data_IF_658970658008
#
_entry.id   IF_658970658008
#
_cell.length_a   1.000
_cell.length_b   1.000
_cell.length_c   1.000
_cell.angle_alpha   90.00
_cell.angle_beta   90.00
_cell.angle_gamma   90.00
#
_symmetry.space_group_name_H-M   'P 1'
#
loop_
_entity.id
_entity.type
_entity.pdbx_description
1 polymer ?
#
# COMPACT_ATOMS: atom_id res chain seq x y z
N UNK A 1 -4.15 -20.80 16.39
CA UNK A 1 -4.06 -19.17 15.84
C UNK A 1 -3.13 -18.87 14.64
N UNK A 2 -3.36 -18.35 14.37
CA UNK A 2 -2.12 -17.78 12.81
C UNK A 2 -1.30 -16.84 13.98
N UNK A 3 -0.10 -17.15 14.17
CA UNK A 3 0.61 -16.67 15.24
C UNK A 3 1.56 -15.27 14.36
N UNK A 4 2.31 -14.66 15.39
CA UNK A 4 3.89 -14.22 14.64
C UNK A 4 4.76 -14.91 14.46
N UNK A 5 6.08 -14.72 13.10
CA UNK A 5 6.45 -15.71 13.29
C UNK A 5 8.00 -15.24 13.68
N UNK A 6 9.23 -15.12 13.23
CA UNK A 6 10.63 -14.96 13.98
C UNK A 6 11.01 -12.76 13.84
N UNK A 7 10.34 -12.59 12.93
CA UNK A 7 10.01 -11.09 12.94
C UNK A 7 9.52 -10.27 13.22
N UNK A 8 8.10 -11.18 14.27
CA UNK A 8 7.30 -10.60 14.95
C UNK A 8 6.30 -9.70 14.10
N UNK A 9 6.08 -10.53 13.31
CA UNK A 9 4.85 -10.09 12.05
C UNK A 9 3.64 -11.15 11.66
N UNK A 10 2.94 -11.20 11.51
CA UNK A 10 1.93 -12.36 11.30
C UNK A 10 2.43 -12.88 10.19
N UNK A 11 2.38 -14.56 10.31
CA UNK A 11 2.61 -14.88 9.54
C UNK A 11 1.56 -14.89 8.24
N UNK A 12 2.18 -14.92 6.85
CA UNK A 12 1.48 -14.54 6.19
C UNK A 12 0.27 -15.66 5.26
N UNK A 13 0.97 -17.11 5.79
CA UNK A 13 -0.09 -17.98 5.17
C UNK A 13 0.08 -18.09 3.50
N UNK A 14 -0.46 -18.78 2.56
CA UNK A 14 -0.59 -18.70 1.35
C UNK A 14 -0.72 -16.82 -0.01
N UNK A 15 -1.12 -16.10 0.97
CA UNK A 15 -1.24 -14.81 0.99
C UNK A 15 -1.43 -13.76 1.24
N UNK A 16 -1.78 -12.34 1.21
CA UNK A 16 -2.40 -11.37 2.34
C UNK A 16 -2.73 -10.40 1.64
N UNK A 17 -3.08 -9.40 1.27
CA UNK A 17 -3.73 -8.25 0.47
C UNK A 17 -3.53 -9.14 -1.30
N UNK A 18 -2.18 -9.34 -1.44
CA UNK A 18 -1.66 -9.31 -2.32
C UNK A 18 -1.21 -10.85 -2.78
N UNK A 19 -2.51 -11.20 -3.55
CA UNK A 19 -2.43 -12.88 -3.70
C UNK A 19 -1.65 -13.36 -4.56
N UNK A 20 -1.05 -12.56 -5.17
CA UNK A 20 0.56 -12.79 -6.10
C UNK A 20 1.47 -13.00 -5.46
N UNK A 21 1.79 -12.70 -3.97
CA UNK A 21 2.62 -13.16 -3.22
C UNK A 21 3.02 -14.42 -2.90
N UNK A 22 2.76 -15.08 -3.68
CA UNK A 22 1.98 -17.03 -3.14
C UNK A 22 3.07 -17.34 -2.26
N UNK A 23 3.84 -17.10 -2.32
CA UNK A 23 5.46 -18.09 -2.01
C UNK A 23 5.78 -17.48 -0.84
N UNK A 24 5.76 -16.09 -0.38
CA UNK A 24 6.31 -15.19 0.27
C UNK A 24 6.59 -16.34 1.84
N UNK A 25 5.00 -16.41 1.88
CA UNK A 25 4.62 -16.91 3.26
C UNK A 25 4.93 -18.74 3.36
N UNK A 26 5.49 -19.01 2.32
CA UNK A 26 6.13 -20.45 2.44
C UNK A 26 6.70 -20.86 3.75
N UNK A 27 6.46 -21.87 4.21
CA UNK A 27 7.50 -22.03 5.40
C UNK A 27 7.76 -21.01 6.55
N UNK A 28 6.72 -20.31 7.04
CA UNK A 28 6.44 -19.08 8.01
C UNK A 28 6.84 -17.86 7.34
N UNK A 29 6.80 -17.34 5.94
CA UNK A 29 7.32 -15.96 5.98
C UNK A 29 6.39 -14.82 6.40
N UNK A 30 6.91 -14.01 6.79
CA UNK A 30 5.64 -12.72 7.56
C UNK A 30 5.36 -11.80 6.90
N UNK A 31 4.28 -11.14 7.08
CA UNK A 31 3.62 -9.95 6.16
C UNK A 31 3.52 -8.46 7.07
N UNK A 32 4.26 -7.50 6.53
CA UNK A 32 4.49 -6.10 7.44
C UNK A 32 3.28 -5.59 7.18
N UNK A 33 2.75 -5.53 6.06
CA UNK A 33 1.33 -5.19 5.80
C UNK A 33 0.09 -5.51 6.72
N UNK A 34 -0.04 -6.81 6.54
CA UNK A 34 -0.43 -7.46 7.33
C UNK A 34 -0.65 -7.23 8.93
N UNK A 35 0.77 -6.96 10.08
CA UNK A 35 0.62 -6.40 11.04
C UNK A 35 0.15 -4.97 10.93
N UNK A 36 0.61 -3.83 10.11
CA UNK A 36 -0.19 -3.07 10.50
C UNK A 36 -1.60 -3.35 10.15
N UNK A 37 -2.08 -3.59 9.35
CA UNK A 37 -3.67 -3.96 9.50
C UNK A 37 -4.15 -4.21 10.37
N UNK A 38 -4.00 -5.29 10.97
CA UNK A 38 -4.15 -6.05 12.06
C UNK A 38 -4.16 -5.39 13.53
N UNK A 39 -3.05 -4.11 13.56
CA UNK A 39 -3.00 -3.39 14.77
C UNK A 39 -4.51 -2.61 14.56
N UNK A 40 -4.73 -2.00 13.23
CA UNK A 40 -5.86 -1.08 13.14
C UNK A 40 -7.37 -1.61 13.34
N UNK A 41 -7.32 -2.94 12.80
CA UNK A 41 -8.26 -3.81 13.41
C UNK A 41 -8.48 -3.64 14.58
N UNK A 42 -7.17 -4.31 15.24
CA UNK A 42 -7.08 -4.71 16.83
C UNK A 42 -7.91 -3.28 17.67
N UNK A 43 -7.54 -2.16 17.36
CA UNK A 43 -7.81 -1.05 17.87
C UNK A 43 -9.00 -0.97 17.87
N UNK A 44 -10.03 -1.12 16.59
CA UNK A 44 -11.02 -0.42 16.08
C UNK A 44 -11.88 -1.75 17.13
N UNK A 45 -11.59 -3.10 17.23
CA UNK A 45 -12.38 -4.53 18.04
C UNK A 45 -12.39 -4.08 19.63
N UNK A 46 -11.28 -3.86 19.90
CA UNK A 46 -11.11 -3.32 21.13
C UNK A 46 -12.38 -1.95 21.90
N UNK A 47 -12.83 -1.54 21.07
CA UNK A 47 -13.97 -0.66 21.44
C UNK A 47 -15.39 -1.31 21.65
N UNK A 48 -15.50 -2.30 20.33
CA UNK A 48 -16.77 -3.00 20.89
C UNK A 48 -16.73 -4.44 21.67
N UNK A 49 -15.17 -4.98 22.24
CA UNK A 49 -15.14 -6.07 22.64
C UNK A 49 -15.56 -5.55 24.40
N UNK A 50 -15.37 -3.98 24.67
CA UNK A 50 -15.09 -2.97 25.90
C UNK A 50 -14.48 -4.23 27.32
N UNK A 51 -15.04 -4.10 28.53
CA UNK A 51 -14.86 -4.45 29.55
C UNK A 51 -15.33 -6.09 29.72
N UNK A 52 -15.78 -6.66 28.63
CA UNK A 52 -16.51 -7.77 28.14
C UNK A 52 -16.10 -8.88 28.36
N UNK A 53 -14.42 -8.67 28.16
CA UNK A 53 -13.56 -10.50 28.17
C UNK A 53 -12.12 -9.59 28.04
N UNK A 54 -11.26 -9.69 29.40
CA UNK A 54 -10.36 -8.83 29.77
C UNK A 54 -9.12 -9.21 29.37
N UNK A 55 -9.51 -10.93 29.27
CA UNK A 55 -8.32 -12.05 28.81
C UNK A 55 -8.27 -11.45 27.45
N UNK A 56 -8.95 -11.73 26.31
CA UNK A 56 -9.17 -11.64 25.11
C UNK A 56 -8.93 -10.11 24.92
N UNK A 57 -8.63 -8.62 25.71
CA UNK A 57 -8.22 -7.72 25.84
C UNK A 57 -6.52 -7.69 25.92
N UNK A 58 -6.09 -8.34 26.55
CA UNK A 58 -4.94 -8.49 27.00
C UNK A 58 -4.04 -8.90 25.82
N UNK A 59 -4.44 -10.10 25.59
CA UNK A 59 -4.14 -10.94 24.41
C UNK A 59 -4.07 -10.19 23.17
N UNK A 60 -5.19 -9.25 22.67
CA UNK A 60 -4.85 -8.49 21.70
C UNK A 60 -4.07 -7.47 21.92
N UNK A 61 -4.33 -6.62 22.98
CA UNK A 61 -3.22 -5.46 23.27
C UNK A 61 -1.40 -5.87 22.98
N UNK A 62 -1.22 -7.00 24.02
CA UNK A 62 -0.02 -7.81 23.55
C UNK A 62 0.06 -7.95 22.23
N UNK A 63 -0.71 -8.49 21.58
CA UNK A 63 -0.30 -8.76 20.30
C UNK A 63 0.34 -7.43 18.95
N UNK A 64 -0.94 -6.51 19.38
CA UNK A 64 -0.65 -5.04 18.59
C UNK A 64 0.64 -4.83 19.23
N UNK A 65 0.97 -4.73 20.34
CA UNK A 65 2.48 -4.66 21.13
C UNK A 65 3.42 -4.68 20.45
N UNK A 66 3.66 -6.18 19.99
CA UNK A 66 4.56 -6.73 19.78
C UNK A 66 4.82 -6.28 18.14
N UNK A 67 3.78 -6.47 17.45
CA UNK A 67 3.65 -6.26 16.18
C UNK A 67 4.37 -4.57 15.93
N UNK A 68 4.35 -3.31 16.91
CA UNK A 68 4.35 -2.48 16.64
C UNK A 68 5.88 -1.90 17.07
N UNK A 69 6.29 -3.06 17.86
CA UNK A 69 7.49 -3.21 18.64
C UNK A 69 8.37 -3.74 17.30
N UNK A 70 8.11 -5.13 16.63
CA UNK A 70 8.70 -5.27 15.38
C UNK A 70 9.02 -4.50 14.43
N UNK A 71 7.57 -3.35 13.34
CA UNK A 71 7.85 -2.44 12.95
C UNK A 71 8.51 -1.18 13.03
N UNK A 72 8.96 -1.10 14.06
CA UNK A 72 9.80 0.10 14.70
C UNK A 72 11.49 0.11 14.67
N UNK A 73 11.73 -1.48 15.15
CA UNK A 73 12.92 -2.02 15.07
C UNK A 73 13.27 -2.55 14.17
N UNK A 74 12.51 -3.53 13.12
CA UNK A 74 13.10 -4.37 12.16
C UNK A 74 12.81 -3.92 10.71
N UNK A 75 11.41 -3.57 10.46
CA UNK A 75 10.83 -2.89 9.24
C UNK A 75 11.22 -1.97 8.41
N UNK A 76 11.80 -1.25 9.24
CA UNK A 76 11.73 0.49 9.00
C UNK A 76 13.63 0.41 8.28
N UNK A 77 14.16 0.41 7.39
CA UNK A 77 15.59 0.72 7.05
C UNK A 77 16.00 2.32 6.98
N UNK A 78 15.29 2.95 7.62
CA UNK A 78 15.74 4.28 7.74
C UNK A 78 15.42 5.57 6.32
N UNK A 79 14.28 4.54 5.66
CA UNK A 79 13.38 5.66 4.68
C UNK A 79 12.26 4.87 4.61
N UNK A 80 11.72 3.82 4.43
CA UNK A 80 10.81 2.99 4.35
C UNK A 80 10.77 1.24 4.64
N UNK A 81 9.17 1.30 4.97
CA UNK A 81 8.98 0.03 5.39
C UNK A 81 9.07 -1.22 4.71
N UNK A 82 10.08 -2.43 5.06
CA UNK A 82 9.66 -3.18 4.64
C UNK A 82 8.54 -4.32 4.08
N UNK A 83 8.68 -4.74 3.52
CA UNK A 83 6.78 -5.28 2.57
C UNK A 83 6.92 -6.69 3.36
N UNK A 84 7.47 -7.48 3.33
CA UNK A 84 7.22 -8.65 4.19
C UNK A 84 8.78 -9.37 4.80
N UNK A 85 9.12 -10.70 5.01
CA UNK A 85 10.28 -11.56 5.53
C UNK A 85 9.61 -13.03 4.88
N UNK A 86 10.40 -13.19 4.18
CA UNK A 86 10.43 -14.87 3.67
C UNK A 86 11.22 -15.45 5.17
N UNK A 87 10.92 -16.98 5.56
CA UNK A 87 11.11 -17.59 6.39
C UNK A 87 12.18 -17.85 6.32
N UNK A 88 13.33 -17.93 5.76
CA UNK A 88 14.71 -17.56 6.21
C UNK A 88 15.40 -16.17 6.97
N UNK A 89 14.23 -15.18 7.03
CA UNK A 89 14.17 -13.94 7.47
C UNK A 89 14.84 -12.96 6.45
N UNK A 90 14.97 -13.18 5.01
CA UNK A 90 15.10 -12.61 3.95
C UNK A 90 14.38 -11.34 4.13
N UNK A 91 14.32 -10.08 4.24
CA UNK A 91 13.24 -9.09 3.73
C UNK A 91 12.63 -9.38 2.62
N UNK A 92 11.97 -9.00 2.02
CA UNK A 92 11.13 -8.20 0.80
C UNK A 92 11.29 -6.94 0.74
N UNK A 93 11.19 -5.87 -0.05
CA UNK A 93 10.89 -4.51 -0.58
C UNK A 93 12.01 -3.50 1.07
N UNK A 94 13.05 -3.94 0.95
CA UNK A 94 13.83 -3.10 2.19
C UNK A 94 15.29 -3.27 1.79
N UNK A 95 15.37 -2.86 0.50
CA UNK A 95 16.56 -3.21 0.04
C UNK A 95 17.39 -1.72 -0.98
N UNK A 96 17.51 -0.32 -0.18
CA UNK A 96 17.55 0.73 -0.76
C UNK A 96 19.17 0.94 -1.53
N UNK A 97 20.15 0.23 -1.57
CA UNK A 97 21.46 -0.04 -2.21
C UNK A 97 20.86 -1.17 -3.62
N UNK A 98 20.44 -2.29 -3.71
CA UNK A 98 20.43 -3.01 -4.85
C UNK A 98 19.48 -2.17 -5.87
N UNK A 99 20.22 -1.54 -7.15
CA UNK A 99 19.66 -1.46 -7.92
C UNK A 99 19.14 -3.03 -8.76
N UNK A 100 19.44 -3.37 -8.96
CA UNK A 100 19.19 -5.07 -9.74
C UNK A 100 18.35 -6.00 -8.47
N UNK A 101 17.58 -5.49 -7.65
CA UNK A 101 16.41 -6.75 -7.24
C UNK A 101 15.33 -5.68 -7.55
N UNK A 102 14.38 -6.72 -8.16
CA UNK A 102 12.75 -6.19 -8.21
C UNK A 102 12.47 -5.89 -6.64
N UNK A 103 11.43 -4.87 -6.78
CA UNK A 103 10.89 -4.65 -5.05
C UNK A 103 10.81 -3.53 -4.44
N UNK A 104 12.40 -2.85 -4.76
CA UNK A 104 13.05 -1.94 -4.30
C UNK A 104 11.60 -1.05 -2.53
N UNK A 105 10.86 -0.51 -2.91
CA UNK A 105 9.90 -0.57 -2.59
C UNK A 105 8.45 -0.47 -2.88
N UNK A 106 7.64 -1.22 -1.95
CA UNK A 106 5.90 -1.61 -2.25
C UNK A 106 5.29 -0.67 -1.43
N UNK A 107 3.84 -0.25 -1.92
CA UNK A 107 3.10 0.76 -1.48
C UNK A 107 2.52 0.62 0.09
N UNK A 108 2.15 -0.99 -0.10
CA UNK A 108 1.21 -1.11 1.13
C UNK A 108 1.65 -1.33 2.31
N UNK A 109 2.91 -1.24 2.86
CA UNK A 109 3.14 -0.84 4.17
C UNK A 109 3.86 0.53 4.53
N UNK A 110 4.06 1.58 3.18
CA UNK A 110 3.98 2.91 3.22
C UNK A 110 2.55 3.43 3.90
N UNK A 111 1.48 3.30 3.31
CA UNK A 111 -0.01 4.03 3.19
C UNK A 111 -0.34 3.21 4.61
N UNK A 112 -0.36 2.07 4.90
CA UNK A 112 -0.60 1.68 5.92
C UNK A 112 0.10 1.62 7.76
N UNK A 113 1.06 2.49 7.18
CA UNK A 113 1.85 3.05 8.61
C UNK A 113 1.67 4.66 8.64
N UNK A 114 1.08 5.10 7.23
CA UNK A 114 0.69 6.21 8.14
C UNK A 114 -0.79 6.13 8.56
N UNK A 115 -1.51 4.87 7.85
CA UNK A 115 -3.02 4.70 8.60
C UNK A 115 -2.79 4.48 10.31
N UNK A 116 -2.06 3.79 10.54
CA UNK A 116 -1.65 3.37 12.45
C UNK A 116 -1.26 4.42 12.64
N UNK A 117 -0.36 5.69 11.96
CA UNK A 117 -0.07 6.86 12.52
C UNK A 117 -1.25 7.72 13.30
N UNK A 118 -2.15 7.69 11.77
CA UNK A 118 -3.35 9.00 12.16
C UNK A 118 -4.37 7.71 12.89
N UNK A 119 -4.52 6.87 13.18
CA UNK A 119 -5.86 6.15 13.77
C UNK A 119 -5.28 5.36 15.36
N UNK A 120 -3.95 5.08 15.41
CA UNK A 120 -4.01 4.67 16.91
C UNK A 120 -3.49 5.49 17.56
N UNK A 121 -3.51 5.44 18.93
CA UNK A 121 -3.24 6.30 20.11
C UNK A 121 -1.25 6.11 20.24
N UNK A 122 -1.17 5.61 20.01
CA UNK A 122 0.70 5.25 20.26
C UNK A 122 1.81 5.97 19.23
N UNK A 123 0.88 7.73 19.36
CA UNK A 123 1.98 8.37 18.11
C UNK A 123 3.29 9.28 18.97
N UNK A 124 4.46 8.96 18.10
CA UNK A 124 5.79 9.66 18.79
C UNK A 124 5.78 10.70 17.50
N UNK A 125 6.71 11.57 17.78
CA UNK A 125 7.66 11.94 16.70
C UNK A 125 8.49 11.57 15.80
N UNK A 126 9.05 10.33 16.39
CA UNK A 126 10.31 9.58 15.78
C UNK A 126 9.56 8.57 14.68
N UNK A 127 7.97 8.08 15.24
CA UNK A 127 7.25 7.44 14.06
C UNK A 127 6.42 8.16 13.27
N UNK A 128 6.25 9.56 13.48
CA UNK A 128 5.61 10.73 12.43
C UNK A 128 6.93 10.97 11.56
N UNK A 129 8.22 11.02 11.73
CA UNK A 129 9.51 11.50 11.21
C UNK A 129 9.72 10.12 10.32
N UNK A 130 9.57 9.15 10.41
CA UNK A 130 9.30 7.44 9.73
C UNK A 130 8.24 7.32 8.44
N UNK A 131 7.34 7.66 9.31
CA UNK A 131 5.88 7.54 8.22
C UNK A 131 6.20 8.95 7.11
N UNK A 132 6.43 10.28 7.39
CA UNK A 132 6.73 11.11 6.78
C UNK A 132 8.09 10.85 5.71
N UNK A 133 9.24 10.04 5.85
CA UNK A 133 10.24 9.42 5.34
C UNK A 133 9.59 8.06 3.92
N UNK A 134 8.69 7.63 4.75
CA UNK A 134 8.05 6.21 4.12
C UNK A 134 7.02 6.98 2.91
N UNK A 135 6.30 7.61 3.12
CA UNK A 135 5.49 8.83 2.54
C UNK A 135 6.26 9.23 0.90
N UNK A 136 7.36 10.20 0.99
CA UNK A 136 8.09 10.66 0.62
C UNK A 136 8.71 9.91 -0.19
N UNK A 137 9.18 8.84 0.01
CA UNK A 137 9.77 7.39 -0.86
C UNK A 137 8.72 7.07 -1.50
N UNK A 138 7.70 6.57 -1.13
CA UNK A 138 7.00 6.14 -1.95
C UNK A 138 6.46 6.82 -3.14
N UNK A 139 6.02 8.37 -2.67
CA UNK A 139 5.92 9.62 -3.76
C UNK A 139 6.80 9.33 -4.52
N UNK A 140 7.96 9.73 -4.59
CA UNK A 140 8.99 9.83 -5.45
C UNK A 140 9.08 8.37 -5.83
N UNK A 141 9.52 7.11 -5.53
CA UNK A 141 9.77 6.27 -6.38
C UNK A 141 9.04 5.26 -7.45
N UNK A 142 7.21 5.84 -6.68
CA UNK A 142 5.77 4.88 -6.96
C UNK A 142 4.98 5.76 -8.34
N UNK A 143 5.12 6.92 -7.59
CA UNK A 143 4.63 8.10 -9.06
C UNK A 143 4.92 8.63 -9.62
N UNK A 144 4.77 8.18 -11.04
CA UNK A 144 5.12 8.67 -11.87
C UNK A 144 3.79 9.87 -12.48
N UNK A 145 4.46 11.27 -12.07
CA UNK A 145 3.83 12.47 -12.14
C UNK A 145 3.62 12.66 -13.82
N UNK A 146 4.44 12.47 -14.34
CA UNK A 146 4.42 12.73 -16.18
C UNK A 146 3.08 11.50 -16.57
N UNK A 147 2.96 10.77 -16.37
CA UNK A 147 2.10 9.65 -17.11
C UNK A 147 0.92 9.67 -16.02
N UNK A 148 0.82 10.03 -14.73
CA UNK A 148 -0.50 10.14 -13.88
C UNK A 148 -0.29 8.81 -13.84
N UNK A 149 0.13 7.76 -13.47
CA UNK A 149 0.57 6.30 -12.76
C UNK A 149 1.08 6.01 -11.34
N UNK A 150 0.28 5.40 -10.42
CA UNK A 150 1.10 5.25 -9.43
C UNK A 150 1.17 3.67 -8.93
N UNK A 151 2.58 3.12 -9.06
CA UNK A 151 2.77 1.86 -9.43
C UNK A 151 2.30 1.25 -7.94
N UNK A 152 2.27 -0.31 -7.64
CA UNK A 152 2.05 -0.88 -6.46
C UNK A 152 3.50 -1.40 -6.21
N UNK A 153 4.28 -1.55 -6.16
CA UNK A 153 5.78 -1.35 -6.21
C UNK A 153 6.71 -1.36 -7.36
N UNK A 154 8.37 -0.88 -6.83
CA UNK A 154 9.13 -0.57 -7.95
C UNK A 154 10.43 -1.21 -7.69
N UNK A 155 11.76 -1.91 -8.27
CA UNK A 155 11.04 -2.66 -9.84
C UNK A 155 10.22 -3.84 -9.61
N UNK A 156 9.34 -4.15 -10.79
CA UNK A 156 8.46 -5.11 -11.31
C UNK A 156 9.56 -6.35 -10.88
N UNK A 157 9.11 -7.35 -10.51
CA UNK A 157 9.66 -8.97 -10.34
C UNK A 157 9.93 -9.25 -11.97
N UNK A 158 10.68 -10.61 -11.95
CA UNK A 158 11.39 -11.26 -13.11
C UNK A 158 11.95 -12.61 -12.48
N UNK A 159 12.97 -13.31 -12.51
CA UNK A 159 13.03 -14.74 -12.14
C UNK A 159 13.53 -14.62 -10.80
N UNK A 160 13.42 -13.97 -9.93
CA UNK A 160 14.48 -13.74 -8.63
C UNK A 160 14.06 -15.02 -7.72
N UNK A 161 14.97 -15.39 -6.68
CA UNK A 161 14.73 -16.03 -5.37
C UNK A 161 15.39 -15.90 -3.82
N UNK A 162 14.52 -15.93 -3.31
CA UNK A 162 13.56 -16.88 -2.82
C UNK A 162 12.34 -16.13 -4.21
N UNK A 163 11.28 -17.16 -4.47
CA UNK A 163 10.13 -16.45 -5.34
C UNK A 163 9.24 -15.83 -4.44
N UNK A 164 9.12 -14.70 -4.96
CA UNK A 164 7.40 -13.92 -4.36
C UNK A 164 6.55 -15.48 -5.00
N UNK A 165 6.22 -16.05 -5.93
CA UNK A 165 4.80 -16.80 -6.12
C UNK A 165 4.46 -16.20 -7.59
N UNK A 166 3.14 -16.27 -7.87
CA UNK A 166 2.70 -16.39 -9.13
C UNK A 166 2.87 -15.10 -9.71
N UNK A 167 3.00 -13.96 -8.74
CA UNK A 167 3.45 -12.66 -9.38
C UNK A 167 4.52 -12.63 -10.20
N UNK A 168 5.58 -13.33 -10.62
CA UNK A 168 6.46 -13.42 -11.37
C UNK A 168 6.15 -13.96 -12.39
N UNK A 169 4.97 -14.84 -12.25
CA UNK A 169 4.64 -15.31 -14.12
C UNK A 169 4.07 -13.50 -14.83
N UNK A 170 3.69 -12.67 -13.86
CA UNK A 170 2.49 -11.59 -14.66
C UNK A 170 4.18 -11.09 -15.77
N UNK A 171 3.84 -10.09 -16.55
CA UNK A 171 4.72 -9.75 -17.97
C UNK A 171 5.23 -8.31 -16.61
N UNK A 172 6.19 -7.64 -16.84
CA UNK A 172 6.85 -6.38 -16.03
C UNK A 172 5.96 -5.24 -16.19
N UNK A 173 5.32 -5.15 -15.37
CA UNK A 173 4.17 -3.23 -15.25
C UNK A 173 3.12 -4.29 -15.49
N UNK A 174 2.54 -5.27 -15.66
CA UNK A 174 0.98 -6.00 -15.70
C UNK A 174 0.63 -6.11 -14.69
N UNK A 175 -0.68 -5.54 -13.69
CA UNK A 175 -1.61 -6.03 -12.55
C UNK A 175 -0.70 -5.92 -11.89
N UNK A 176 -0.64 -7.10 -10.60
CA UNK A 176 0.20 -6.54 -9.49
C UNK A 176 2.22 -6.97 -9.64
N UNK A 177 2.30 -7.25 -10.94
CA UNK A 177 3.62 -7.12 -10.82
C UNK A 177 4.35 -5.90 -11.38
N UNK A 178 4.42 -4.72 -10.21
CA UNK A 178 4.50 -3.55 -10.58
C UNK A 178 3.95 -2.25 -11.84
N UNK A 179 2.76 -2.63 -11.79
CA UNK A 179 2.25 -1.99 -12.69
C UNK A 179 1.23 -0.76 -11.25
N UNK A 180 0.21 -0.42 -11.84
CA UNK A 180 -0.55 0.21 -11.07
C UNK A 180 -1.90 -0.76 -10.77
N UNK A 181 -1.84 -1.40 -9.06
CA UNK A 181 -3.30 -1.40 -8.76
C UNK A 181 -4.18 -0.31 -7.83
N UNK A 182 -5.32 -0.18 -8.72
CA UNK A 182 -5.90 1.10 -8.31
C UNK A 182 -6.11 1.38 -6.67
N UNK A 183 -6.64 0.21 -6.56
CA UNK A 183 -6.97 0.03 -4.93
C UNK A 183 -6.08 0.49 -3.90
N UNK A 184 -5.03 0.03 -4.37
CA UNK A 184 -3.64 0.64 -3.60
C UNK A 184 -3.23 2.13 -3.81
N UNK A 185 -3.75 2.43 -5.15
CA UNK A 185 -3.27 4.06 -5.43
C UNK A 185 -3.78 4.84 -4.30
N UNK A 186 -5.34 4.21 -4.30
CA UNK A 186 -6.13 5.03 -3.86
C UNK A 186 -5.84 4.73 -2.33
N UNK A 187 -5.06 3.96 -1.50
CA UNK A 187 -4.54 4.10 -0.21
C UNK A 187 -3.31 4.85 -0.02
N UNK A 188 -2.45 4.69 -0.62
CA UNK A 188 -1.63 5.90 -0.95
C UNK A 188 -1.66 7.35 -0.71
N UNK A 189 -3.20 7.87 -2.28
CA UNK A 189 -4.04 8.74 -1.97
C UNK A 189 -4.08 9.61 -0.32
N UNK A 190 -4.74 8.45 -0.40
CA UNK A 190 -5.65 8.89 1.00
C UNK A 190 -4.39 8.90 2.52
N UNK A 191 -3.34 8.31 2.35
CA UNK A 191 -2.39 8.47 3.17
C UNK A 191 -1.89 9.86 3.76
N UNK A 192 -1.04 10.25 2.42
CA UNK A 192 -1.03 11.28 2.19
C UNK A 192 -2.02 12.83 2.40
N UNK A 193 -3.54 12.23 2.56
CA UNK A 193 -4.38 13.09 3.00
C UNK A 193 -4.72 13.15 4.49
N UNK A 194 -4.80 11.77 4.69
CA UNK A 194 -4.92 11.98 6.58
C UNK A 194 -3.15 12.68 7.37
N UNK A 195 -2.23 12.14 6.82
CA UNK A 195 -1.30 12.59 7.55
C UNK A 195 -1.12 14.36 6.95
N UNK A 196 -1.58 14.73 6.10
CA UNK A 196 -2.31 16.41 5.85
C UNK A 196 -3.27 17.10 6.86
N UNK A 197 -4.28 16.33 7.32
CA UNK A 197 -5.03 16.54 8.21
C UNK A 197 -3.93 16.81 9.55
N UNK A 198 -3.97 15.43 10.12
CA UNK A 198 -3.07 14.95 10.89
C UNK A 198 -2.02 16.09 11.57
N UNK A 199 -1.13 16.28 10.45
CA UNK A 199 0.04 17.25 10.64
C UNK A 199 -0.54 18.67 10.48
N UNK A 200 -1.37 19.20 10.18
CA UNK A 200 -2.24 20.43 9.38
C UNK A 200 -1.41 20.77 8.50
N UNK A 201 -0.57 19.64 7.23
CA UNK A 201 0.35 20.18 6.55
C UNK A 201 -0.49 20.21 5.01
N UNK A 202 -0.36 21.43 4.69
CA UNK A 202 -1.02 21.98 3.16
C UNK A 202 -0.45 21.48 2.05
N UNK A 203 0.93 20.67 2.19
CA UNK A 203 1.57 20.32 1.22
C UNK A 203 1.62 18.42 0.76
N UNK A 204 1.44 18.13 2.08
CA UNK A 204 0.91 16.64 2.40
C UNK A 204 -0.86 16.55 1.46
N UNK A 205 -1.49 17.27 2.42
CA UNK A 205 -2.96 17.25 1.43
C UNK A 205 -2.97 17.65 0.51
N UNK A 206 -2.13 18.93 -0.45
CA UNK A 206 -2.27 18.88 -1.95
C UNK A 206 -1.58 17.76 -2.92
N UNK A 207 -0.63 17.12 -2.26
CA UNK A 207 -0.07 15.75 -2.79
C UNK A 207 -0.96 14.78 -2.51
N UNK A 208 -1.92 14.48 -1.55
CA UNK A 208 -3.03 13.52 -1.60
C UNK A 208 -3.88 13.54 -2.61
N UNK A 209 -4.51 14.78 -3.12
CA UNK A 209 -5.21 15.36 -4.07
C UNK A 209 -4.75 15.39 -5.49
N UNK A 210 -3.49 15.36 -5.51
CA UNK A 210 -2.48 15.24 -7.17
C UNK A 210 -3.02 13.77 -7.37
N UNK A 211 -3.05 12.89 -6.01
CA UNK A 211 -2.88 11.37 -6.51
C UNK A 211 -4.13 10.91 -6.64
N UNK A 212 -5.26 11.74 -6.05
CA UNK A 212 -6.53 11.38 -6.50
C UNK A 212 -7.03 11.64 -8.16
N UNK A 213 -6.51 12.53 -8.48
CA UNK A 213 -6.62 13.61 -9.70
C UNK A 213 -5.96 12.30 -10.72
N UNK A 214 -4.54 11.79 -10.47
CA UNK A 214 -4.39 11.17 -11.39
C UNK A 214 -4.89 9.24 -11.22
N UNK A 215 -5.54 9.23 -10.26
CA UNK A 215 -6.63 8.21 -10.51
C UNK A 215 -7.92 8.04 -11.22
N UNK A 216 -8.60 9.46 -11.23
CA UNK A 216 -9.52 9.67 -11.99
C UNK A 216 -9.87 9.22 -13.24
N UNK A 217 -10.49 8.72 -13.94
CA UNK A 217 -10.43 7.87 -15.31
C UNK A 217 -11.13 9.00 -16.14
N UNK A 218 -11.63 10.04 -15.88
CA UNK A 218 -12.16 11.09 -16.78
C UNK A 218 -11.41 11.85 -17.43
N UNK A 219 -10.25 11.84 -16.72
CA UNK A 219 -9.08 12.33 -17.69
C UNK A 219 -8.88 11.83 -19.10
N UNK A 220 -8.66 10.47 -18.95
CA UNK A 220 -8.37 9.93 -20.35
C UNK A 220 -9.64 10.52 -21.56
N UNK A 221 -11.00 11.00 -20.91
CA UNK A 221 -11.62 11.44 -21.72
C UNK A 221 -11.25 12.48 -22.50
N UNK A 222 -10.27 13.44 -21.93
CA UNK A 222 -9.89 15.04 -22.56
C UNK A 222 -9.44 14.68 -23.27
N UNK A 223 -9.06 14.32 -24.21
CA UNK A 223 -8.50 13.68 -25.83
C UNK A 223 -8.39 12.90 -26.29
N UNK A 224 -8.25 12.05 -28.13
CA UNK A 224 -8.76 11.17 -28.40
C UNK A 224 -7.34 10.34 -28.34
N UNK A 225 -5.81 10.92 -28.34
CA UNK A 225 -4.95 10.51 -27.61
C UNK A 225 -4.88 9.20 -26.30
N UNK A 226 -5.28 10.53 -25.60
CA UNK A 226 -5.39 9.57 -23.90
C UNK A 226 -6.56 8.17 -24.00
N UNK A 227 -7.76 8.86 -24.74
CA UNK A 227 -8.45 7.76 -24.68
C UNK A 227 -8.15 6.26 -24.95
N UNK A 228 -6.96 6.60 -26.48
CA UNK A 228 -6.89 5.70 -27.25
C UNK A 228 -5.82 4.40 -26.61
N UNK A 229 -5.01 5.58 -25.88
CA UNK A 229 -3.74 4.62 -25.00
C UNK A 229 -4.38 4.40 -23.82
N UNK A 230 -5.95 4.32 -23.13
CA UNK A 230 -6.33 4.10 -21.91
C UNK A 230 -6.90 2.79 -22.50
N UNK A 231 -7.85 2.66 -23.25
CA UNK A 231 -8.27 1.95 -23.83
C UNK A 231 -9.79 1.06 -23.19
N UNK A 232 -9.99 1.53 -22.01
CA UNK A 232 -11.29 1.36 -21.36
C UNK A 232 -12.03 2.74 -20.51
N UNK A 233 -13.25 2.35 -19.79
CA UNK A 233 -14.10 3.10 -19.91
C UNK A 233 -13.55 4.45 -19.10
N UNK A 234 -13.94 5.69 -19.70
CA UNK A 234 -13.58 6.70 -18.60
C UNK A 234 -14.69 7.35 -17.48
N UNK A 235 -15.37 6.57 -17.39
CA UNK A 235 -16.54 6.57 -16.24
C UNK A 235 -16.72 6.07 -15.04
N UNK A 236 -15.97 5.21 -15.26
CA UNK A 236 -15.57 3.69 -14.09
C UNK A 236 -14.30 3.01 -13.69
N UNK A 237 -13.96 3.32 -12.70
CA UNK A 237 -12.39 2.91 -12.21
C UNK A 237 -12.03 1.33 -13.04
N UNK A 238 -10.56 1.43 -13.36
CA UNK A 238 -10.05 0.03 -13.70
C UNK A 238 -9.54 -0.14 -12.01
N UNK A 239 -9.20 -1.30 -12.14
CA UNK A 239 -8.68 -2.27 -11.19
C UNK A 239 -7.68 -2.20 -11.44
N UNK A 240 -6.66 -1.81 -12.24
CA UNK A 240 -5.57 -1.92 -12.69
C UNK A 240 -5.10 -1.22 -13.97
N UNK A 241 -4.13 -0.42 -14.30
CA UNK A 241 -3.43 0.50 -15.35
C UNK A 241 -1.98 -0.32 -15.38
N UNK A 242 -1.19 -0.65 -16.29
CA UNK A 242 -0.27 -0.78 -16.85
C UNK A 242 0.69 0.16 -17.17
N UNK A 243 1.79 -0.32 -16.14
CA UNK A 243 2.90 0.62 -15.92
C UNK A 243 4.56 -0.29 -17.04
N UNK A 244 4.05 -0.87 -18.15
CA UNK A 244 4.92 -1.34 -19.01
C UNK A 244 4.86 -0.65 -20.11
N UNK A 245 6.43 -0.61 -20.52
CA UNK A 245 6.61 0.23 -21.48
C UNK A 245 5.88 0.51 -22.82
N UNK A 246 5.57 -0.89 -23.52
CA UNK A 246 5.06 -0.99 -24.75
C UNK A 246 3.10 -0.62 -24.20
N UNK A 247 2.87 -0.78 -23.31
CA UNK A 247 1.06 -0.72 -22.75
C UNK A 247 1.27 0.35 -21.82
N UNK A 248 1.83 1.20 -21.58
CA UNK A 248 2.07 2.19 -20.73
C UNK A 248 0.75 3.13 -20.52
N UNK A 249 0.26 2.98 -19.21
CA UNK A 249 -1.07 4.12 -19.29
C UNK A 249 -2.63 3.10 -19.42
N UNK A 250 -2.05 1.84 -20.47
CA UNK A 250 -3.60 1.25 -20.88
C UNK A 250 -4.32 0.40 -19.27
N UNK A 251 -5.47 0.55 -19.97
CA UNK A 251 -6.44 -0.07 -18.97
C UNK A 251 -6.39 -1.50 -18.58
N UNK A 252 -6.30 -2.06 -17.50
CA UNK A 252 -6.45 -3.64 -17.54
C UNK A 252 -8.02 -3.75 -17.43
N UNK A 253 -8.32 -4.38 -16.41
CA UNK A 253 -9.55 -5.06 -15.97
C UNK A 253 -10.75 -3.58 -15.57
N UNK A 254 -12.09 -3.21 -16.13
CA UNK A 254 -13.11 -2.22 -15.24
C UNK A 254 -13.65 -2.58 -14.10
N UNK A 255 -14.85 -1.91 -13.78
CA UNK A 255 -16.13 -2.15 -12.77
C UNK A 255 -15.85 -2.99 -11.76
N UNK A 256 -15.47 -4.67 -11.80
CA UNK A 256 -15.51 -5.18 -10.37
C UNK A 256 -13.80 -4.80 -9.40
N UNK A 257 -13.94 -4.11 -9.20
CA UNK A 257 -12.75 -3.53 -8.43
C UNK A 257 -13.39 -2.84 -6.63
N UNK A 258 -12.08 -3.10 -5.71
CA UNK A 258 -12.60 -2.75 -4.49
C UNK A 258 -12.48 -1.43 -4.14
N UNK A 259 -11.74 -0.92 -5.66
CA UNK A 259 -11.20 0.73 -5.90
C UNK A 259 -12.53 1.26 -5.32
N UNK A 260 -13.66 1.01 -5.97
CA UNK A 260 -14.94 2.04 -5.99
C UNK A 260 -15.15 2.32 -4.38
N UNK A 261 -15.15 1.71 -3.78
CA UNK A 261 -15.27 1.64 -2.39
C UNK A 261 -14.49 2.61 -2.01
N UNK A 262 -13.02 2.30 -2.10
CA UNK A 262 -12.44 3.05 -1.34
C UNK A 262 -12.24 4.38 -1.63
N UNK A 263 -11.96 4.87 -3.21
CA UNK A 263 -12.32 5.91 -4.07
C UNK A 263 -13.66 6.96 -3.35
N UNK A 264 -14.51 6.46 -3.05
CA UNK A 264 -16.02 6.53 -2.49
C UNK A 264 -15.52 7.29 -1.39
N UNK A 265 -15.02 6.33 -0.41
CA UNK A 265 -14.64 7.01 1.23
C UNK A 265 -13.75 8.04 1.28
N UNK A 266 -12.42 7.80 0.48
CA UNK A 266 -11.82 8.81 -0.12
C UNK A 266 -12.10 10.15 0.11
N UNK A 267 -13.06 10.07 -1.33
CA UNK A 267 -13.63 11.42 -1.71
C UNK A 267 -14.51 12.10 -0.52
N UNK A 268 -15.41 11.03 0.10
CA UNK A 268 -16.43 11.76 1.08
C UNK A 268 -15.33 11.94 2.57
N UNK A 269 -14.74 11.25 2.71
CA UNK A 269 -14.17 11.30 4.14
C UNK A 269 -12.82 13.22 4.61
N UNK A 270 -12.47 13.55 2.77
CA UNK A 270 -11.64 15.10 2.65
C UNK A 270 -12.08 15.36 2.26
N UNK A 271 -13.74 15.58 1.60
CA UNK A 271 -14.62 16.48 1.15
C UNK A 271 -13.93 17.24 0.28
N UNK A 272 -13.60 16.28 -1.09
CA UNK A 272 -13.13 16.23 -1.95
C UNK A 272 -14.12 15.73 -3.33
N UNK A 273 -15.31 15.90 -2.75
CA UNK A 273 -16.72 16.25 -3.69
C UNK A 273 -16.63 17.06 -4.75
N UNK A 274 -16.39 18.15 -4.21
CA UNK A 274 -16.38 19.52 -4.81
C UNK A 274 -14.99 19.88 -5.84
N UNK A 275 -14.09 18.86 -5.67
CA UNK A 275 -12.88 19.71 -6.75
C UNK A 275 -13.11 19.91 -8.16
N UNK A 276 -12.93 20.62 -8.68
CA UNK A 276 -12.79 20.95 -10.21
C UNK A 276 -11.47 19.72 -10.18
N UNK A 277 -12.03 18.47 -11.14
CA UNK A 277 -11.43 17.45 -11.33
C UNK A 277 -11.07 17.50 -12.90
N UNK A 278 -11.32 18.68 -13.59
CA UNK A 278 -11.13 18.92 -15.08
C UNK A 278 -10.04 19.86 -15.33
#
# INVERSE_FOLDING_TARGET
KRGLGQCGFPLMGSCDWNDGMSNVGDNGGESVWLGMFSRMIIHGFLHVIGTKNEKLKEELEWFSHQINMATENTAFNGKWYARAYYASGKSLGNDPTCKETARAIDLLPQAFSAFCYCILPDRDETKKERVLSALKSAYRHLFDEKNNLIRLFTPPFSNEQPSPGYISGYVKGFRENGGQYTHAAIWLARAFLMMGQTCQDQALTEKGKRLVQAILPIRYAANKELAERYGGEPYVLAGDVYANDNYYGKCGWSWYTGSAGWLYRTLRDFDLTSLDFI
#
